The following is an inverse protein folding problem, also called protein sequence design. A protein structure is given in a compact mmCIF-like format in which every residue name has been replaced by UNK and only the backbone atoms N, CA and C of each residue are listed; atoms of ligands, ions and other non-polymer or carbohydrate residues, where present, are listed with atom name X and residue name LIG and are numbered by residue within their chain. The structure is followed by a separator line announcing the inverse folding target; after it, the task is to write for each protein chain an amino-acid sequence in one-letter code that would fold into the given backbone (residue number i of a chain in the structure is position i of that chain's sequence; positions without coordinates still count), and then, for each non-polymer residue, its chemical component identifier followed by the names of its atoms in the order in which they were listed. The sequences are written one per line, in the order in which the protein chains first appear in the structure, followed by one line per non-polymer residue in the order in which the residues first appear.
data_IF_204066491777
#
_entry.id   IF_204066491777
#
_cell.length_a   1.000
_cell.length_b   1.000
_cell.length_c   1.000
_cell.angle_alpha   90.00
_cell.angle_beta   90.00
_cell.angle_gamma   90.00
#
_symmetry.space_group_name_H-M   'P 1'
#
loop_
_entity.id
_entity.type
_entity.pdbx_description
1 polymer ?
#
# COMPACT_ATOMS: atom_id res chain seq x y z
N UNK A 1 -9.51 26.40 10.24
CA UNK A 1 -9.67 25.62 9.37
C UNK A 1 -11.36 25.42 8.29
N UNK A 2 -11.27 25.41 7.11
CA UNK A 2 -13.12 25.37 7.10
C UNK A 2 -13.90 23.88 7.42
N UNK A 3 -14.84 24.30 7.94
CA UNK A 3 -15.59 23.83 8.31
C UNK A 3 -15.97 22.55 7.51
N UNK A 4 -14.70 21.52 6.85
CA UNK A 4 -15.39 20.14 6.54
C UNK A 4 -16.17 19.57 6.36
N UNK A 5 -17.41 19.19 5.63
CA UNK A 5 -18.62 18.61 5.69
C UNK A 5 -17.99 16.93 5.75
N UNK A 6 -17.12 16.37 5.39
CA UNK A 6 -16.69 15.16 5.88
C UNK A 6 -15.34 15.38 6.28
N UNK A 7 -14.95 14.05 7.07
CA UNK A 7 -13.72 13.79 7.54
C UNK A 7 -12.99 13.15 5.72
N UNK A 8 -13.51 12.23 5.57
CA UNK A 8 -13.27 11.18 4.26
C UNK A 8 -13.85 11.00 3.23
N UNK A 9 -13.47 11.00 1.77
CA UNK A 9 -14.51 11.16 1.27
C UNK A 9 -14.08 9.85 -0.02
N UNK A 10 -14.53 8.19 -0.08
CA UNK A 10 -14.28 7.27 -0.48
C UNK A 10 -14.44 7.73 -2.42
N UNK A 11 -13.59 7.92 -3.14
CA UNK A 11 -13.48 8.24 -4.41
C UNK A 11 -13.27 7.10 -4.92
N UNK A 12 -14.43 6.94 -5.81
CA UNK A 12 -14.32 5.06 -6.74
C UNK A 12 -14.72 4.11 -5.69
N UNK A 13 -16.35 4.31 -5.40
CA UNK A 13 -16.74 3.87 -3.86
C UNK A 13 -17.28 2.56 -4.98
N UNK A 14 -17.33 2.68 -6.10
CA UNK A 14 -18.22 2.07 -7.26
C UNK A 14 -16.90 0.46 -7.49
N UNK A 15 -15.79 0.74 -7.46
CA UNK A 15 -14.71 -0.04 -7.77
C UNK A 15 -14.84 -1.78 -6.92
N UNK A 16 -14.30 -2.71 -7.38
CA UNK A 16 -14.53 -3.84 -6.59
C UNK A 16 -13.91 -3.41 -5.10
N UNK A 17 -13.02 -3.00 -4.46
CA UNK A 17 -12.24 -2.66 -3.44
C UNK A 17 -13.35 -1.64 -3.14
N UNK A 18 -13.62 0.01 -3.19
CA UNK A 18 -14.12 0.70 -2.84
C UNK A 18 -15.24 0.49 -2.68
N UNK A 19 -16.18 -1.09 -2.76
CA UNK A 19 -17.52 -1.16 -2.48
C UNK A 19 -17.06 -2.35 -1.27
N UNK A 20 -15.85 -2.91 -1.33
CA UNK A 20 -15.23 -3.81 0.02
C UNK A 20 -15.26 -2.38 0.99
N UNK A 21 -14.57 -1.36 0.70
CA UNK A 21 -14.05 -0.08 1.51
C UNK A 21 -15.25 0.57 2.59
N UNK A 22 -16.57 0.53 1.67
CA UNK A 22 -17.47 1.33 1.79
C UNK A 22 -17.98 0.44 2.95
N UNK A 23 -18.47 -1.03 2.78
CA UNK A 23 -18.77 -1.80 3.38
C UNK A 23 -17.81 -1.99 4.82
N UNK A 24 -16.67 -1.67 4.78
CA UNK A 24 -15.99 -1.71 6.09
C UNK A 24 -16.29 -1.03 6.61
N UNK A 25 -16.13 0.95 6.13
CA UNK A 25 -16.44 2.20 6.85
C UNK A 25 -17.77 1.89 7.49
N UNK A 26 -18.64 1.41 7.03
CA UNK A 26 -20.17 1.27 7.23
C UNK A 26 -20.13 0.65 8.60
N UNK A 27 -19.38 -0.48 8.54
CA UNK A 27 -19.84 -1.53 9.61
C UNK A 27 -18.66 -1.11 11.03
N UNK A 28 -17.92 -0.01 10.56
CA UNK A 28 -16.84 0.27 11.56
C UNK A 28 -17.39 1.61 12.26
N UNK A 29 -18.08 2.30 11.20
CA UNK A 29 -18.53 3.66 11.55
C UNK A 29 -19.89 4.39 11.84
N UNK A 30 -20.49 3.37 10.94
CA UNK A 30 -21.87 4.23 10.39
C UNK A 30 -22.05 4.86 9.43
N UNK A 31 -23.48 5.48 9.49
CA UNK A 31 -23.46 7.21 8.67
C UNK A 31 -23.36 8.39 9.44
N UNK A 32 -23.30 8.10 11.03
CA UNK A 32 -23.49 9.07 11.60
C UNK A 32 -22.96 9.24 12.97
N UNK A 33 -21.67 7.86 12.57
CA UNK A 33 -20.29 7.44 14.00
C UNK A 33 -19.47 9.24 13.74
N UNK A 34 -18.30 8.89 14.55
CA UNK A 34 -17.25 9.38 14.82
C UNK A 34 -16.95 9.91 13.67
N UNK A 35 -16.64 9.11 12.60
CA UNK A 35 -15.67 9.66 11.01
C UNK A 35 -17.31 10.05 10.50
N UNK A 36 -17.19 11.09 9.88
CA UNK A 36 -18.25 11.43 8.93
C UNK A 36 -17.28 11.10 7.16
N UNK A 37 -17.74 10.34 6.83
CA UNK A 37 -17.91 9.94 6.03
C UNK A 37 -18.90 9.71 4.64
N UNK A 38 -18.29 9.91 2.74
CA UNK A 38 -19.12 10.29 2.10
C UNK A 38 -18.96 9.15 0.96
N UNK A 39 -19.36 8.39 0.20
CA UNK A 39 -19.32 7.68 -1.05
C UNK A 39 -19.09 8.68 -2.01
N UNK A 40 -18.36 8.23 -3.34
CA UNK A 40 -17.62 9.38 -4.52
C UNK A 40 -17.85 8.31 -5.67
N UNK A 41 -18.23 8.71 -6.74
CA UNK A 41 -17.86 8.24 -8.26
C UNK A 41 -18.49 9.02 -8.99
N UNK A 42 -17.94 8.22 -10.46
CA UNK A 42 -18.77 9.11 -11.70
C UNK A 42 -20.40 8.89 -11.85
N UNK A 43 -20.69 8.22 -11.37
CA UNK A 43 -22.39 7.63 -11.79
C UNK A 43 -23.17 7.03 -10.40
N UNK A 44 -24.50 8.54 -10.31
CA UNK A 44 -24.97 8.40 -8.98
C UNK A 44 -26.13 7.27 -8.96
N UNK A 45 -26.10 6.42 -10.23
CA UNK A 45 -27.06 5.23 -10.00
C UNK A 45 -26.39 3.73 -9.71
N UNK A 46 -25.04 3.93 -10.36
CA UNK A 46 -24.14 3.38 -9.44
C UNK A 46 -23.87 3.39 -7.57
N UNK A 47 -23.44 4.65 -7.64
CA UNK A 47 -23.47 4.74 -5.90
C UNK A 47 -25.13 4.66 -5.00
N UNK A 48 -25.77 5.18 -5.81
CA UNK A 48 -26.86 4.05 -4.90
C UNK A 48 -27.10 2.55 -4.99
N UNK A 49 -26.96 2.34 -6.23
CA UNK A 49 -26.46 0.27 -5.78
C UNK A 49 -25.65 0.17 -4.84
N UNK A 50 -24.48 1.10 -4.59
CA UNK A 50 -23.26 0.17 -3.55
C UNK A 50 -24.32 1.35 -2.29
N UNK A 51 -24.84 1.90 -1.72
CA UNK A 51 -25.70 2.74 -0.54
C UNK A 51 -26.58 1.54 -0.45
N UNK A 52 -27.54 1.19 -1.64
CA UNK A 52 -28.41 0.09 -0.97
C UNK A 52 -28.26 -1.17 -0.86
N UNK A 53 -26.18 -1.57 -1.67
CA UNK A 53 -26.00 -3.21 -0.71
C UNK A 53 -25.52 -3.27 0.67
N UNK A 54 -25.81 -1.74 0.78
CA UNK A 54 -25.15 -1.89 2.75
C UNK A 54 -26.00 -1.48 3.49
N UNK A 55 -27.39 -2.03 3.04
CA UNK A 55 -28.71 -1.68 3.79
C UNK A 55 -29.34 -0.62 4.29
N UNK A 56 -30.88 -1.07 4.52
CA UNK A 56 -31.27 0.18 5.05
C UNK A 56 -31.12 1.33 6.01
N UNK A 57 -30.20 0.92 6.48
CA UNK A 57 -28.98 1.38 7.89
C UNK A 57 -28.55 2.51 7.03
N UNK A 58 -27.87 1.94 5.90
CA UNK A 58 -26.92 3.04 4.85
C UNK A 58 -28.11 4.10 4.17
N UNK A 59 -28.97 4.30 4.32
CA UNK A 59 -30.22 5.23 3.84
C UNK A 59 -29.55 6.76 3.90
N UNK A 60 -28.69 7.12 4.63
CA UNK A 60 -28.54 8.33 4.94
C UNK A 60 -26.96 8.72 4.41
N UNK A 61 -26.20 7.73 4.03
CA UNK A 61 -24.69 7.30 3.58
C UNK A 61 -24.97 8.97 2.21
N UNK A 62 -23.88 9.86 2.42
CA UNK A 62 -23.89 10.76 1.45
C UNK A 62 -23.51 10.36 0.37
N UNK A 63 -23.78 10.70 -1.00
CA UNK A 63 -23.19 10.34 -2.24
C UNK A 63 -23.13 11.34 -3.04
N UNK A 64 -21.93 11.46 -3.44
CA UNK A 64 -21.04 12.59 -4.12
C UNK A 64 -20.66 12.18 -5.70
N UNK A 65 -21.22 12.41 -6.90
CA UNK A 65 -20.77 12.75 -8.33
C UNK A 65 -19.59 13.43 -8.30
N UNK A 66 -18.63 12.61 -8.98
CA UNK A 66 -17.06 13.41 -9.78
C UNK A 66 -16.46 12.36 -10.22
N UNK A 67 -15.87 12.87 -11.01
CA UNK A 67 -15.08 12.34 -12.25
C UNK A 67 -13.47 12.51 -12.15
N UNK A 68 -13.00 11.36 -12.68
CA UNK A 68 -12.10 12.14 -12.66
C UNK A 68 -10.99 12.47 -13.75
N UNK A 69 -12.20 12.65 -14.91
CA UNK A 69 -11.82 13.73 -15.88
C UNK A 69 -12.13 15.07 -16.42
N UNK A 70 -12.80 15.54 -15.41
CA UNK A 70 -13.34 16.19 -14.85
C UNK A 70 -13.15 17.47 -13.55
N UNK A 71 -12.11 18.50 -13.75
CA UNK A 71 -11.22 18.80 -12.62
C UNK A 71 -12.46 19.73 -11.97
N UNK A 72 -12.87 20.23 -12.48
CA UNK A 72 -14.47 21.18 -11.11
C UNK A 72 -14.50 20.50 -10.48
N UNK A 73 -15.28 18.86 -11.10
CA UNK A 73 -16.08 18.16 -10.28
C UNK A 73 -15.13 17.65 -8.95
N UNK A 74 -13.17 17.34 -9.48
CA UNK A 74 -12.72 17.09 -8.38
C UNK A 74 -12.49 18.06 -7.25
N UNK A 75 -11.99 19.72 -7.78
CA UNK A 75 -11.76 20.96 -6.93
C UNK A 75 -13.74 20.84 -6.15
N UNK A 76 -14.50 20.59 -6.31
CA UNK A 76 -15.86 20.47 -5.70
C UNK A 76 -15.64 19.50 -4.68
N UNK A 77 -15.46 18.47 -4.67
CA UNK A 77 -15.28 17.70 -4.02
C UNK A 77 -13.92 17.39 -3.28
N UNK A 78 -12.73 17.98 -3.50
CA UNK A 78 -11.67 18.16 -2.64
C UNK A 78 -12.37 19.47 -1.53
N UNK A 79 -13.27 20.18 -1.80
CA UNK A 79 -13.73 21.45 -0.95
C UNK A 79 -14.58 21.26 0.10
N UNK A 80 -15.23 19.62 -0.02
CA UNK A 80 -16.32 19.51 0.95
C UNK A 80 -15.51 17.95 2.04
N UNK A 81 -14.09 17.88 1.72
CA UNK A 81 -13.65 16.75 2.70
C UNK A 81 -12.11 17.17 3.22
N UNK A 82 -12.01 16.43 4.75
CA UNK A 82 -10.32 16.46 5.05
C UNK A 82 -9.42 15.45 4.09
N UNK A 83 -10.02 14.50 3.86
CA UNK A 83 -9.32 13.04 3.57
C UNK A 83 -10.16 13.05 2.26
N UNK A 84 -9.25 12.67 0.83
CA UNK A 84 -10.21 11.72 -0.60
C UNK A 84 -9.07 10.58 -0.48
N UNK A 85 -9.72 9.54 -0.25
CA UNK A 85 -9.46 8.07 -0.18
C UNK A 85 -9.21 7.50 -1.63
N UNK A 86 -8.57 7.34 -2.48
CA UNK A 86 -9.27 6.86 -3.99
C UNK A 86 -8.71 4.80 -3.99
N UNK A 87 -9.20 4.96 -4.64
CA UNK A 87 -9.45 3.32 -5.11
C UNK A 87 -9.64 3.20 -6.88
N UNK A 88 -9.18 4.70 -7.45
CA UNK A 88 -9.49 4.56 -9.30
C UNK A 88 -7.67 4.23 -9.37
N UNK A 89 -7.99 2.98 -9.72
CA UNK A 89 -6.37 2.90 -10.89
C UNK A 89 -6.79 1.93 -11.91
N UNK A 90 -6.04 1.51 -13.00
CA UNK A 90 -4.21 2.15 -12.38
C UNK A 90 -4.02 3.19 -12.22
N UNK A 91 -3.29 3.45 -11.47
CA UNK A 91 -2.72 4.78 -11.03
C UNK A 91 -2.53 5.96 -12.38
N UNK A 92 -1.53 5.05 -12.82
CA UNK A 92 -0.55 5.87 -13.88
C UNK A 92 -1.67 6.44 -15.30
N UNK A 93 -2.61 6.21 -15.26
CA UNK A 93 -3.79 6.16 -15.98
C UNK A 93 -4.91 7.33 -15.64
N UNK A 94 -5.01 7.14 -14.44
CA UNK A 94 -6.42 8.15 -13.51
C UNK A 94 -6.68 8.71 -12.18
N UNK A 95 -5.09 8.84 -11.69
CA UNK A 95 -4.77 9.08 -10.40
C UNK A 95 -4.25 10.52 -10.20
N UNK A 96 -3.45 11.03 -11.12
CA UNK A 96 -2.74 12.31 -11.25
C UNK A 96 -4.06 13.35 -10.97
N UNK A 97 -5.09 13.85 -11.68
CA UNK A 97 -5.96 14.63 -12.09
C UNK A 97 -6.59 14.65 -10.10
N UNK A 98 -6.77 13.83 -9.48
CA UNK A 98 -7.00 13.81 -7.74
C UNK A 98 -5.57 14.27 -7.12
N UNK A 99 -4.74 13.99 -7.53
CA UNK A 99 -3.65 13.88 -7.03
C UNK A 99 -3.61 15.85 -6.99
N UNK A 100 -3.66 16.06 -8.44
CA UNK A 100 -3.45 17.94 -8.18
C UNK A 100 -4.30 18.56 -8.01
N UNK A 101 -5.65 17.79 -7.99
CA UNK A 101 -6.84 18.61 -7.34
C UNK A 101 -6.52 19.02 -5.69
N UNK A 102 -6.01 17.61 -4.87
CA UNK A 102 -5.77 17.37 -3.62
C UNK A 102 -4.83 18.54 -3.19
N UNK A 103 -3.23 18.51 -4.10
CA UNK A 103 -1.97 19.12 -3.57
C UNK A 103 -2.50 20.94 -3.53
N UNK A 104 -3.93 21.06 -4.63
CA UNK A 104 -3.79 23.06 -5.03
C UNK A 104 -5.16 22.97 -3.78
N UNK A 105 -6.21 22.06 -3.47
CA UNK A 105 -6.78 22.41 -2.32
C UNK A 105 -6.19 22.67 -0.98
N UNK A 106 -5.40 21.88 -0.94
CA UNK A 106 -4.56 21.62 0.69
C UNK A 106 -5.33 20.33 1.47
N UNK A 107 -6.21 19.53 0.45
CA UNK A 107 -6.67 18.52 0.68
C UNK A 107 -5.79 17.28 0.79
N UNK A 108 -5.97 16.82 1.94
CA UNK A 108 -5.16 15.26 2.31
C UNK A 108 -5.96 14.08 1.45
N UNK A 109 -4.73 12.78 1.33
CA UNK A 109 -5.20 12.01 -0.04
C UNK A 109 -4.40 10.58 0.21
N UNK A 110 -4.81 9.36 0.33
CA UNK A 110 -4.12 8.22 0.20
C UNK A 110 -5.23 7.48 -0.53
N UNK A 111 -4.35 6.38 -1.05
CA UNK A 111 -4.43 5.49 -2.21
C UNK A 111 -3.69 3.57 -1.70
N UNK A 112 -4.06 3.36 -2.65
CA UNK A 112 -3.29 1.84 -2.86
C UNK A 112 -2.34 1.39 -3.98
N UNK A 113 -2.11 2.56 -4.57
CA UNK A 113 -1.41 2.04 -5.23
C UNK A 113 0.08 1.34 -5.27
N UNK A 114 0.44 0.24 -6.17
CA UNK A 114 1.95 -0.37 -5.99
C UNK A 114 3.08 0.30 -7.28
N UNK A 115 2.36 1.11 -7.44
CA UNK A 115 3.32 2.07 -8.94
C UNK A 115 4.61 3.06 -8.69
N UNK A 116 5.47 2.54 -8.30
CA UNK A 116 6.45 3.12 -8.20
C UNK A 116 7.00 4.09 -9.00
N UNK A 117 6.45 3.56 -10.15
CA UNK A 117 7.14 4.87 -11.45
C UNK A 117 6.44 6.11 -11.41
N UNK A 118 4.79 5.61 -11.32
CA UNK A 118 4.31 7.09 -10.98
C UNK A 118 4.08 7.91 -9.77
N UNK A 119 4.12 7.15 -8.93
CA UNK A 119 4.86 7.73 -7.10
C UNK A 119 5.90 8.63 -7.70
N UNK A 120 6.88 7.96 -7.74
CA UNK A 120 7.64 8.99 -8.28
C UNK A 120 7.62 10.17 -9.39
N UNK A 121 6.54 10.20 -9.99
CA UNK A 121 6.37 11.53 -11.12
C UNK A 121 5.15 12.32 -9.99
N UNK A 122 4.92 11.97 -9.60
CA UNK A 122 4.15 12.63 -8.49
C UNK A 122 4.44 12.90 -7.68
N UNK A 123 5.73 12.95 -6.81
CA UNK A 123 6.38 13.61 -6.05
C UNK A 123 7.53 14.54 -6.80
N UNK A 124 7.70 14.09 -8.12
CA UNK A 124 8.60 15.38 -8.84
C UNK A 124 7.43 16.54 -9.26
N UNK A 125 6.63 16.00 -9.41
CA UNK A 125 5.75 17.34 -9.82
C UNK A 125 4.57 17.75 -8.72
N UNK A 126 4.76 17.80 -7.75
CA UNK A 126 3.89 17.95 -6.81
C UNK A 126 3.97 18.24 -5.32
N UNK A 127 5.45 17.17 -5.04
CA UNK A 127 5.53 17.90 -3.66
C UNK A 127 5.79 18.97 -3.04
N UNK A 128 6.33 20.44 -4.16
CA UNK A 128 6.81 21.18 -3.47
C UNK A 128 5.21 22.34 -3.19
N UNK A 129 4.28 21.64 -4.67
CA UNK A 129 2.77 22.33 -3.95
C UNK A 129 2.54 21.52 -2.75
N UNK A 130 2.57 20.72 -2.64
CA UNK A 130 1.90 20.05 -1.53
C UNK A 130 2.19 20.21 0.10
N UNK A 131 3.67 20.85 0.00
CA UNK A 131 3.76 21.33 1.15
C UNK A 131 3.90 22.67 1.38
N UNK A 132 3.95 23.30 0.24
CA UNK A 132 3.35 25.10 0.53
C UNK A 132 2.12 24.69 0.71
N UNK A 133 1.04 24.13 0.26
CA UNK A 133 -0.39 24.16 0.55
C UNK A 133 -0.97 23.03 1.82
N UNK A 134 -0.34 22.41 2.54
CA UNK A 134 -0.57 21.72 3.72
C UNK A 134 -0.99 19.95 3.23
N UNK A 135 -1.12 20.28 2.19
CA UNK A 135 -2.18 19.19 1.40
C UNK A 135 -0.82 17.69 1.86
N UNK A 136 -1.33 16.71 2.49
CA UNK A 136 -0.50 15.25 3.23
C UNK A 136 -0.86 13.97 2.14
N UNK A 137 -0.07 13.89 1.60
CA UNK A 137 -0.24 12.48 0.27
C UNK A 137 0.28 11.37 0.80
N UNK A 138 -0.37 10.34 0.82
CA UNK A 138 -0.21 8.87 1.51
C UNK A 138 0.05 7.63 0.81
N UNK A 139 0.39 7.47 0.01
CA UNK A 139 0.49 6.24 -0.93
C UNK A 139 0.73 4.90 -0.63
N UNK A 140 0.16 3.82 -1.08
CA UNK A 140 0.42 2.55 -0.56
C UNK A 140 -0.21 2.01 0.30
N UNK A 141 -1.44 2.72 0.67
CA UNK A 141 -1.97 2.65 2.05
C UNK A 141 -3.03 1.28 1.94
N UNK A 142 -2.63 0.16 1.39
CA UNK A 142 -3.07 -1.15 1.21
C UNK A 142 -2.27 -2.37 2.06
N UNK A 143 -2.27 -3.67 1.58
CA UNK A 143 -1.58 -4.58 1.58
C UNK A 143 -0.27 -4.68 1.41
N UNK A 144 -0.20 -4.11 -0.20
CA UNK A 144 1.20 -3.91 -0.55
C UNK A 144 2.11 -3.44 -0.21
N UNK A 145 1.92 -2.44 0.88
CA UNK A 145 3.10 -1.83 1.79
C UNK A 145 2.60 -1.89 3.20
N UNK A 146 1.52 -1.34 3.48
CA UNK A 146 1.24 -0.93 5.00
C UNK A 146 1.55 -2.36 6.31
N UNK A 147 1.78 -3.34 5.76
CA UNK A 147 2.34 -4.90 7.06
C UNK A 147 3.85 -4.59 6.70
N UNK A 148 4.27 -4.04 5.43
CA UNK A 148 5.86 -4.15 5.46
C UNK A 148 6.69 -2.95 6.31
N UNK A 149 5.83 -1.99 6.14
CA UNK A 149 6.15 -0.26 6.29
C UNK A 149 6.55 -0.05 7.99
N UNK A 150 4.66 -0.79 8.44
CA UNK A 150 4.57 -0.75 9.97
C UNK A 150 5.34 -1.33 10.57
N UNK A 151 5.69 -3.11 9.78
CA UNK A 151 6.07 -3.97 10.53
C UNK A 151 7.73 -3.19 11.12
N UNK A 152 8.41 -3.11 9.59
CA UNK A 152 9.72 -2.17 9.94
C UNK A 152 9.58 -1.39 10.87
N UNK A 153 8.68 -0.01 10.94
CA UNK A 153 8.43 0.44 11.90
C UNK A 153 8.42 -0.22 13.40
N UNK A 154 7.57 -1.09 13.40
CA UNK A 154 7.43 -1.41 14.31
C UNK A 154 8.12 -2.33 15.09
N UNK A 155 9.53 -2.96 14.35
CA UNK A 155 10.47 -3.77 14.93
C UNK A 155 11.86 -2.23 15.78
N UNK A 156 11.67 -1.48 14.24
CA UNK A 156 12.70 -0.72 15.01
C UNK A 156 12.54 -0.17 16.52
N UNK A 157 10.72 0.80 16.57
CA UNK A 157 10.83 0.66 17.79
C UNK A 157 10.98 0.31 18.96
N UNK A 158 10.92 -1.64 18.42
CA UNK A 158 11.10 -2.51 19.72
C UNK A 158 12.69 -2.72 19.69
N UNK A 159 13.74 -2.33 18.64
CA UNK A 159 14.86 -2.19 18.78
C UNK A 159 15.92 -1.37 19.42
N UNK A 160 14.56 -0.33 19.50
CA UNK A 160 15.63 0.85 20.24
C UNK A 160 15.08 0.91 21.60
N UNK A 161 13.90 -0.22 21.74
CA UNK A 161 13.00 0.29 23.28
C UNK A 161 14.21 -0.65 24.40
N UNK A 162 14.79 -1.83 23.57
CA UNK A 162 15.64 -3.37 23.74
C UNK A 162 17.51 -2.77 23.88
N UNK A 163 17.91 -2.25 23.04
CA UNK A 163 19.00 -2.33 22.34
C UNK A 163 19.23 -0.96 23.07
N UNK A 164 18.22 -0.09 22.75
CA UNK A 164 18.97 1.15 22.27
C UNK A 164 19.68 1.32 21.29
N UNK A 165 19.62 1.09 20.34
CA UNK A 165 20.10 1.43 19.00
C UNK A 165 19.42 0.31 17.84
N UNK A 166 18.70 1.35 16.54
CA UNK A 166 18.04 0.48 15.63
C UNK A 166 18.50 -0.83 14.88
N UNK A 167 18.14 -1.14 14.14
CA UNK A 167 18.27 -2.81 13.17
C UNK A 167 18.54 -2.08 11.86
N UNK A 168 19.83 -2.36 11.51
CA UNK A 168 20.40 -1.45 10.31
C UNK A 168 20.25 -2.46 9.18
N UNK A 169 19.68 -3.89 9.58
CA UNK A 169 19.68 -4.59 8.49
C UNK A 169 17.91 -5.45 8.78
N UNK A 170 17.39 -5.58 7.57
CA UNK A 170 15.71 -6.21 8.17
C UNK A 170 15.36 -7.14 7.08
N UNK A 171 15.47 -8.22 7.31
CA UNK A 171 14.29 -8.86 6.20
C UNK A 171 13.14 -9.93 6.60
N UNK A 172 12.52 -9.22 5.72
CA UNK A 172 10.83 -9.84 5.55
C UNK A 172 10.77 -10.85 5.01
N UNK A 173 9.89 -11.60 5.42
CA UNK A 173 9.70 -12.96 5.05
C UNK A 173 7.98 -13.48 4.76
N UNK A 174 7.48 -13.70 4.15
CA UNK A 174 5.90 -13.94 4.21
C UNK A 174 5.78 -15.51 4.31
N UNK A 175 5.82 -15.85 5.31
CA UNK A 175 5.26 -17.58 6.00
C UNK A 175 4.23 -18.01 5.11
N UNK A 176 3.15 -17.48 5.41
CA UNK A 176 1.68 -17.57 4.51
C UNK A 176 0.97 -16.33 3.88
N UNK A 177 -0.05 -16.55 2.79
CA UNK A 177 -0.51 -15.53 2.95
C UNK A 177 -1.56 -15.93 1.80
N UNK A 178 -2.87 -16.15 2.70
CA UNK A 178 -4.05 -17.41 1.90
C UNK A 178 -5.07 -15.82 1.85
N UNK A 179 -4.89 -16.18 0.37
CA UNK A 179 -6.17 -14.67 -0.48
C UNK A 179 -5.64 -14.51 -1.86
N UNK A 180 -6.36 -13.90 -2.61
CA UNK A 180 -6.08 -13.61 -3.78
C UNK A 180 -5.08 -12.69 -4.20
N UNK A 181 -4.60 -12.48 -5.41
CA UNK A 181 -3.96 -11.35 -5.45
C UNK A 181 -4.86 -10.45 -6.26
N UNK A 182 -5.42 -8.80 -6.30
CA UNK A 182 -6.52 -8.32 -6.67
C UNK A 182 -6.24 -7.82 -8.15
N UNK A 183 -7.20 -8.35 -8.80
CA UNK A 183 -7.00 -7.74 -10.71
C UNK A 183 -6.91 -6.21 -10.59
N UNK A 184 -6.47 -5.28 -9.70
CA UNK A 184 -6.09 -4.00 -9.90
C UNK A 184 -4.29 -4.48 -9.28
N UNK A 185 -3.91 -4.92 -8.97
CA UNK A 185 -2.57 -5.41 -8.65
C UNK A 185 -2.33 -5.78 -9.90
N UNK A 186 -2.52 -7.04 -10.29
CA UNK A 186 -2.40 -7.78 -11.80
C UNK A 186 -2.23 -6.75 -12.91
N UNK A 187 -3.10 -5.92 -13.28
CA UNK A 187 -3.39 -5.13 -14.28
C UNK A 187 -2.46 -3.69 -14.07
N UNK A 188 -2.19 -3.45 -13.29
CA UNK A 188 -0.79 -2.46 -12.45
C UNK A 188 0.91 -3.24 -13.21
N UNK A 189 0.60 -4.38 -12.27
CA UNK A 189 2.12 -4.88 -13.19
C UNK A 189 2.37 -5.06 -14.36
N UNK A 190 0.95 -5.55 -14.76
CA UNK A 190 1.27 -5.68 -16.25
C UNK A 190 1.38 -4.53 -17.04
N UNK A 191 0.74 -3.58 -16.43
CA UNK A 191 1.23 -2.25 -17.37
C UNK A 191 2.84 -1.39 -17.55
N UNK A 192 3.02 -2.10 -15.74
CA UNK A 192 4.49 -1.57 -15.66
C UNK A 192 5.36 -2.30 -16.30
N UNK A 193 5.10 -3.62 -16.94
CA UNK A 193 5.91 -4.80 -17.80
C UNK A 193 5.72 -4.01 -18.96
N UNK A 194 4.62 -3.96 -19.37
CA UNK A 194 4.50 -2.92 -21.14
C UNK A 194 5.31 -1.85 -20.81
N UNK A 195 5.64 -1.01 -20.25
CA UNK A 195 6.36 0.44 -20.05
C UNK A 195 7.59 0.28 -20.38
N UNK A 196 7.96 -0.94 -19.49
CA UNK A 196 9.31 -1.28 -18.91
C UNK A 196 10.03 -1.99 -20.12
N UNK A 197 9.12 -2.39 -21.00
CA UNK A 197 9.52 -3.39 -21.65
C UNK A 197 9.94 -2.49 -23.10
N UNK A 198 8.88 -1.09 -23.36
CA UNK A 198 9.49 -0.23 -24.68
C UNK A 198 10.46 0.64 -24.09
N UNK A 199 10.50 0.83 -22.53
CA UNK A 199 11.62 2.44 -22.29
C UNK A 199 12.95 1.34 -21.45
N UNK A 200 13.73 1.97 -21.83
CA UNK A 200 15.07 1.61 -21.62
C UNK A 200 15.21 2.18 -20.19
N UNK A 201 14.61 3.68 -20.61
CA UNK A 201 15.36 4.93 -19.01
C UNK A 201 14.24 4.42 -17.91
N UNK A 202 12.66 4.09 -18.05
CA UNK A 202 12.30 3.61 -17.25
C UNK A 202 12.34 2.06 -16.37
N UNK A 203 13.06 2.02 -17.04
CA UNK A 203 14.16 0.14 -16.38
C UNK A 203 15.36 0.58 -15.38
N UNK A 204 16.17 1.56 -15.84
CA UNK A 204 16.86 2.52 -15.05
C UNK A 204 16.17 2.77 -13.90
N UNK A 205 15.37 3.96 -14.06
CA UNK A 205 14.67 4.27 -13.11
C UNK A 205 14.20 2.89 -11.78
N UNK A 206 13.00 2.25 -12.45
CA UNK A 206 12.94 0.52 -11.58
C UNK A 206 13.76 0.09 -10.91
N UNK A 207 15.08 0.00 -11.79
CA UNK A 207 15.82 -0.47 -10.62
C UNK A 207 16.84 0.27 -9.64
N UNK A 208 16.43 1.46 -9.59
CA UNK A 208 16.77 2.09 -8.28
C UNK A 208 16.07 1.77 -7.04
N UNK A 209 16.55 1.38 -6.02
CA UNK A 209 16.09 1.13 -4.74
C UNK A 209 15.17 1.90 -4.10
N UNK A 210 16.28 3.22 -4.18
CA UNK A 210 16.41 4.36 -3.59
C UNK A 210 15.43 5.50 -4.13
N UNK A 211 14.22 5.34 -5.73
CA UNK A 211 13.59 5.80 -6.00
C UNK A 211 12.82 6.63 -5.75
N UNK A 212 12.21 6.38 -4.51
CA UNK A 212 10.97 7.56 -3.91
C UNK A 212 11.44 8.29 -3.20
N UNK A 213 12.80 7.76 -2.45
CA UNK A 213 13.82 8.94 -1.38
C UNK A 213 14.08 9.99 -1.70
N UNK A 214 13.95 11.50 -0.81
CA UNK A 214 14.19 12.30 -1.34
C UNK A 214 15.50 12.76 -2.02
N UNK A 215 16.40 13.68 -2.94
CA UNK A 215 17.30 13.41 -3.46
C UNK A 215 18.20 13.52 -2.90
N UNK A 216 18.61 14.33 -1.76
CA UNK A 216 19.79 14.33 -0.96
C UNK A 216 19.41 13.60 -0.06
N UNK A 217 18.81 12.02 0.13
CA UNK A 217 18.77 10.93 1.50
C UNK A 217 20.48 10.36 1.78
N UNK A 218 20.92 10.55 0.78
CA UNK A 218 22.88 10.40 1.08
C UNK A 218 22.89 8.47 1.03
N UNK A 219 21.88 7.69 1.12
CA UNK A 219 22.27 6.66 1.18
C UNK A 219 22.88 5.77 0.01
N UNK A 220 23.96 4.65 0.17
CA UNK A 220 25.11 4.36 -0.11
C UNK A 220 25.18 2.59 -0.37
N UNK A 221 23.92 2.22 0.47
CA UNK A 221 24.14 1.07 0.98
C UNK A 221 23.51 -0.33 -0.40
N UNK A 222 24.05 -0.89 -0.74
CA UNK A 222 23.68 -2.17 -1.89
C UNK A 222 22.86 -3.05 -1.18
N UNK A 223 21.28 -2.74 -1.91
CA UNK A 223 20.39 -3.84 -1.24
C UNK A 223 20.83 -4.94 -2.10
N UNK A 224 20.23 -5.93 -1.22
CA UNK A 224 20.33 -7.39 -1.44
C UNK A 224 18.87 -7.46 -2.39
N UNK A 225 19.34 -8.54 -3.75
CA UNK A 225 17.64 -8.64 -4.20
C UNK A 225 17.89 -10.16 -3.93
N UNK A 226 16.55 -11.14 -3.77
CA UNK A 226 16.40 -12.24 -3.96
C UNK A 226 16.44 -12.49 -5.45
N UNK A 227 17.47 -13.86 -5.69
CA UNK A 227 17.49 -14.59 -6.70
C UNK A 227 16.26 -15.91 -7.02
N UNK A 228 16.36 -16.44 -8.49
CA UNK A 228 14.83 -17.37 -8.08
C UNK A 228 14.77 -18.20 -7.23
N UNK A 229 15.97 -18.98 -6.32
CA UNK A 229 15.75 -19.20 -5.05
C UNK A 229 17.21 -18.90 -4.45
N UNK A 230 16.87 -18.34 -2.85
CA UNK A 230 18.48 -18.13 -1.98
C UNK A 230 17.80 -19.32 -0.96
N UNK A 231 18.89 -19.51 -0.26
CA UNK A 231 18.74 -19.46 1.13
C UNK A 231 19.25 -19.03 2.62
N UNK A 232 17.77 -18.68 3.41
CA UNK A 232 17.71 -17.83 4.04
C UNK A 232 18.46 -18.32 5.56
N UNK A 233 19.59 -17.96 6.16
CA UNK A 233 20.30 -18.37 7.40
C UNK A 233 19.62 -18.08 8.52
N UNK A 234 18.53 -16.70 8.76
CA UNK A 234 18.14 -16.24 9.83
C UNK A 234 16.61 -17.23 9.69
N UNK A 235 16.18 -17.86 8.85
CA UNK A 235 15.05 -18.49 8.90
C UNK A 235 15.34 -20.14 9.12
N UNK A 236 16.57 -20.15 8.46
CA UNK A 236 17.23 -21.83 8.25
C UNK A 236 16.30 -22.64 7.10
N UNK A 237 15.87 -21.57 6.00
CA UNK A 237 15.31 -21.78 5.28
C UNK A 237 15.56 -21.32 3.67
N UNK A 238 14.78 -21.96 2.42
CA UNK A 238 14.69 -21.84 1.27
C UNK A 238 14.22 -20.56 1.05
N UNK A 239 13.82 -19.08 0.45
CA UNK A 239 13.14 -18.10 -0.04
C UNK A 239 12.71 -18.23 -1.65
N UNK A 240 12.11 -17.70 -2.18
CA UNK A 240 11.59 -17.31 -3.52
C UNK A 240 11.05 -15.79 -3.26
N UNK A 241 11.38 -15.34 -4.88
CA UNK A 241 11.08 -13.56 -4.49
C UNK A 241 9.56 -13.43 -4.49
N UNK A 242 9.45 -12.56 -3.77
CA UNK A 242 7.83 -11.76 -3.47
C UNK A 242 7.72 -10.27 -4.24
N UNK A 243 7.02 -10.21 -5.16
CA UNK A 243 6.86 -9.89 -5.96
C UNK A 243 6.63 -8.26 -5.64
N UNK A 244 5.87 -7.65 -4.25
CA UNK A 244 5.54 -6.89 -4.02
C UNK A 244 7.39 -5.82 -3.33
N UNK A 245 7.96 -6.92 -3.35
CA UNK A 245 9.47 -6.20 -2.47
C UNK A 245 9.72 -5.10 -3.45
N UNK A 246 9.22 -4.97 -4.61
CA UNK A 246 9.42 -4.18 -5.82
C UNK A 246 9.31 -2.92 -5.14
N UNK A 247 7.85 -2.68 -4.48
CA UNK A 247 7.16 -1.48 -4.01
C UNK A 247 7.63 -1.19 -2.98
N UNK A 248 7.57 -2.39 -1.95
CA UNK A 248 7.48 -2.42 -0.39
C UNK A 248 8.97 -1.79 0.03
N UNK A 249 10.19 -2.21 -0.91
CA UNK A 249 11.65 -2.00 -0.40
C UNK A 249 11.53 -0.41 -0.22
N UNK A 250 10.73 0.62 -1.38
CA UNK A 250 10.80 1.51 -1.60
C UNK A 250 9.81 2.14 -0.76
N UNK A 251 9.49 2.00 -0.07
CA UNK A 251 8.44 2.62 0.73
C UNK A 251 9.13 2.75 1.76
N UNK A 252 9.43 1.30 2.13
CA UNK A 252 10.28 1.47 3.96
C UNK A 252 11.83 2.31 3.79
N UNK A 253 12.29 2.46 2.72
CA UNK A 253 13.65 3.32 2.25
C UNK A 253 12.99 4.63 2.21
N UNK A 254 11.88 5.06 2.38
CA UNK A 254 11.54 6.27 1.75
C UNK A 254 11.17 6.80 3.93
N UNK A 255 10.46 5.93 4.16
CA UNK A 255 10.15 5.77 5.59
C UNK A 255 11.88 6.07 6.22
N UNK A 256 12.54 5.71 6.01
CA UNK A 256 13.66 5.98 6.74
C UNK A 256 14.83 7.09 6.27
N UNK A 257 14.49 7.74 5.19
CA UNK A 257 14.77 9.07 4.76
C UNK A 257 13.94 10.05 5.52
N UNK A 258 12.61 9.93 5.52
CA UNK A 258 11.39 10.73 5.71
C UNK A 258 11.85 11.01 7.59
N UNK A 259 12.33 10.08 7.97
CA UNK A 259 12.24 9.97 9.70
C UNK A 259 13.67 10.28 10.16
N UNK A 260 14.45 11.14 9.04
CA UNK A 260 16.21 11.68 9.46
C UNK A 260 16.94 10.55 9.73
N UNK A 261 16.71 9.47 8.83
CA UNK A 261 17.54 8.11 8.72
C UNK A 261 17.32 7.12 10.47
N UNK A 262 16.80 7.20 10.66
CA UNK A 262 15.92 6.91 11.68
C UNK A 262 16.37 5.02 12.10
N UNK A 263 16.39 4.51 10.73
CA UNK A 263 16.71 3.22 10.48
C UNK A 263 18.24 2.71 10.66
N UNK A 264 19.39 3.95 10.20
CA UNK A 264 20.35 4.12 9.66
C UNK A 264 20.46 4.62 8.78
N UNK A 265 21.49 5.17 8.25
CA UNK A 265 22.05 5.57 6.48
C UNK A 265 22.53 4.60 5.93
N UNK A 266 22.82 3.68 6.17
CA UNK A 266 23.36 1.89 5.64
C UNK A 266 22.68 0.86 5.95
N UNK A 267 21.09 1.40 6.32
CA UNK A 267 20.26 0.53 5.94
C UNK A 267 19.75 -0.48 5.12
N UNK A 268 19.35 -1.78 5.58
CA UNK A 268 19.55 -2.35 4.55
C UNK A 268 18.00 -3.15 4.41
N UNK A 269 17.23 -3.54 3.40
CA UNK A 269 15.79 -4.45 3.55
C UNK A 269 15.79 -5.28 2.41
N UNK A 270 15.33 -6.49 2.50
CA UNK A 270 14.50 -6.98 1.70
C UNK A 270 13.03 -7.98 2.21
N UNK A 271 12.58 -8.49 0.68
CA UNK A 271 11.22 -8.85 1.42
C UNK A 271 11.39 -10.59 0.55
N UNK A 272 10.88 -11.85 1.25
CA UNK A 272 10.96 -12.81 0.18
C UNK A 272 9.77 -14.08 0.74
N UNK A 273 9.13 -14.69 -0.08
CA UNK A 273 8.67 -15.71 0.14
C UNK A 273 9.50 -16.95 1.39
N UNK A 274 8.90 -17.31 1.90
CA UNK A 274 9.41 -18.83 2.48
C UNK A 274 8.58 -19.62 2.37
N UNK A 275 10.08 -20.84 1.62
CA UNK A 275 9.19 -22.15 1.02
C UNK A 275 9.62 -23.20 1.63
N UNK A 276 10.32 -23.27 2.91
CA UNK A 276 10.68 -24.43 3.65
C UNK A 276 12.27 -24.89 3.63
N UNK A 277 12.34 -25.77 4.31
CA UNK A 277 13.84 -26.18 4.55
C UNK A 277 13.70 -27.50 3.12
N UNK A 278 15.32 -27.58 3.38
CA UNK A 278 15.58 -29.05 2.01
C UNK A 278 15.15 -29.37 0.65
N UNK A 279 15.08 -29.96 0.26
CA UNK A 279 15.68 -30.07 -1.70
C UNK A 279 13.98 -29.58 -2.11
N UNK A 280 12.71 -29.98 -1.07
CA UNK A 280 11.45 -29.72 -1.47
C UNK A 280 11.25 -27.84 -1.62
N UNK A 281 11.99 -27.21 -0.13
CA UNK A 281 11.78 -25.82 -0.18
C UNK A 281 12.87 -25.04 -1.37
N UNK A 282 13.77 -25.85 -2.33
CA UNK A 282 14.35 -25.21 -3.24
C UNK A 282 13.75 -25.49 -4.31
N UNK A 283 12.79 -26.44 -4.31
CA UNK A 283 11.66 -26.75 -5.84
C UNK A 283 11.15 -25.84 -5.70
N UNK A 284 10.53 -25.43 -4.48
CA UNK A 284 9.43 -24.53 -4.53
C UNK A 284 9.79 -22.90 -4.42
N UNK A 285 11.10 -22.94 -4.43
CA UNK A 285 11.74 -21.42 -4.63
C UNK A 285 11.96 -21.24 -5.56
N UNK A 286 12.22 -22.12 -6.48
CA UNK A 286 12.67 -22.12 -8.25
C UNK A 286 11.35 -21.96 -8.84
N UNK A 287 10.34 -22.68 -8.74
CA UNK A 287 9.10 -22.64 -8.92
C UNK A 287 8.36 -20.98 -8.91
N UNK A 288 8.21 -20.47 -8.07
CA UNK A 288 7.95 -19.09 -7.80
C UNK A 288 8.85 -18.11 -8.42
N UNK A 289 10.06 -18.37 -8.28
CA UNK A 289 10.74 -17.13 -9.05
C UNK A 289 10.57 -17.89 -10.96
N UNK A 290 11.07 -18.77 -11.20
CA UNK A 290 10.38 -18.91 -13.05
C UNK A 290 9.49 -18.73 -13.17
N UNK A 291 8.37 -18.87 -12.06
CA UNK A 291 6.91 -18.18 -12.29
C UNK A 291 6.57 -16.92 -12.53
N UNK A 292 7.65 -16.02 -11.85
CA UNK A 292 7.14 -14.82 -11.49
C UNK A 292 7.96 -14.50 -12.68
N UNK A 293 9.13 -14.72 -13.20
CA UNK A 293 9.95 -14.23 -14.45
C UNK A 293 9.26 -14.72 -15.48
N UNK A 294 8.73 -15.57 -15.30
CA UNK A 294 7.69 -16.29 -16.89
C UNK A 294 6.56 -15.11 -17.10
N UNK A 295 5.82 -15.00 -15.26
CA UNK A 295 4.55 -13.79 -15.82
C UNK A 295 5.19 -12.64 -16.26
N UNK A 296 6.39 -12.18 -15.97
CA UNK A 296 7.01 -10.48 -16.38
C UNK A 296 7.12 -10.47 -17.70
N UNK A 297 7.62 -11.90 -18.54
CA UNK A 297 8.18 -11.65 -19.67
C UNK A 297 6.97 -11.79 -20.62
N UNK A 298 5.66 -12.54 -20.14
CA UNK A 298 4.26 -12.86 -21.06
C UNK A 298 3.85 -11.72 -20.84
N UNK A 299 4.08 -10.81 -19.71
CA UNK A 299 3.65 -9.48 -19.60
C UNK A 299 3.69 -8.38 -20.95
N UNK A 300 5.25 -8.32 -21.30
CA UNK A 300 5.97 -7.56 -22.02
C UNK A 300 5.66 -7.82 -23.44
N UNK A 301 5.20 -9.12 -23.60
CA UNK A 301 4.77 -9.66 -25.31
C UNK A 301 3.26 -9.44 -25.56
N UNK A 302 3.11 -8.51 -26.59
CA UNK A 302 1.59 -8.06 -26.80
C UNK A 302 0.64 -9.42 -27.07
N UNK A 303 0.95 -10.73 -27.84
CA UNK A 303 -0.06 -11.63 -27.60
C UNK A 303 -0.03 -12.52 -26.79
N UNK A 304 0.83 -12.18 -25.62
CA UNK A 304 1.07 -13.24 -24.83
C UNK A 304 0.24 -12.61 -23.37
N UNK A 305 0.15 -11.05 -23.82
CA UNK A 305 -0.21 -10.28 -22.76
C UNK A 305 -1.95 -10.27 -22.90
N UNK A 306 -2.36 -10.20 -24.10
CA UNK A 306 -3.63 -10.34 -24.31
C UNK A 306 -4.47 -12.07 -23.78
N UNK A 307 -3.54 -12.77 -23.69
CA UNK A 307 -3.71 -14.08 -23.26
C UNK A 307 -4.37 -13.92 -21.86
N UNK A 308 -2.87 -13.59 -20.85
CA UNK A 308 -3.18 -12.99 -19.68
C UNK A 308 -4.60 -12.18 -19.00
N UNK A 309 -4.54 -11.20 -20.27
CA UNK A 309 -6.10 -10.40 -20.01
C UNK A 309 -7.02 -10.86 -19.74
N UNK A 310 -7.43 -12.25 -21.05
CA UNK A 310 -8.44 -12.72 -21.14
C UNK A 310 -8.84 -14.04 -20.53
N UNK A 311 -7.67 -14.81 -19.81
CA UNK A 311 -7.95 -16.33 -18.99
C UNK A 311 -7.35 -16.01 -17.98
N UNK A 312 -6.47 -15.16 -17.31
CA UNK A 312 -6.06 -15.08 -16.29
C UNK A 312 -6.50 -13.55 -15.40
N UNK A 313 -6.01 -12.53 -15.61
CA UNK A 313 -6.45 -11.55 -14.95
C UNK A 313 -7.70 -11.32 -14.79
N UNK A 314 -8.84 -11.43 -13.65
CA UNK A 314 -9.76 -11.03 -13.43
C UNK A 314 -10.44 -9.99 -13.92
N UNK A 315 -11.74 -10.15 -14.35
CA UNK A 315 -12.35 -8.92 -14.85
C UNK A 315 -12.70 -7.69 -13.94
N UNK A 316 -12.68 -6.89 -14.32
CA UNK A 316 -12.94 -5.37 -13.72
C UNK A 316 -14.60 -5.43 -13.01
N UNK A 317 -14.50 -6.07 -11.89
CA UNK A 317 -15.42 -6.06 -10.63
C UNK A 317 -15.63 -7.12 -10.35
N UNK A 318 -14.68 -8.53 -10.25
CA UNK A 318 -14.24 -9.66 -10.21
C UNK A 318 -13.58 -9.49 -9.08
N UNK A 319 -13.87 -10.66 -7.98
CA UNK A 319 -13.10 -10.74 -6.95
C UNK A 319 -13.48 -11.74 -5.71
N UNK A 320 -12.95 -12.40 -5.32
CA UNK A 320 -13.11 -13.32 -3.98
C UNK A 320 -14.60 -13.02 -3.71
N UNK A 321 -15.34 -13.83 -2.98
CA UNK A 321 -16.61 -13.57 -2.26
C UNK A 321 -16.41 -13.41 -0.96
N UNK A 322 -17.24 -12.84 -0.20
CA UNK A 322 -17.17 -12.29 1.08
C UNK A 322 -16.87 -13.48 1.76
N UNK A 323 -16.53 -14.58 1.75
CA UNK A 323 -16.41 -15.71 2.44
C UNK A 323 -15.15 -16.11 2.95
N UNK A 324 -14.44 -16.08 1.01
CA UNK A 324 -13.91 -16.29 0.61
C UNK A 324 -12.54 -15.12 1.13
N UNK A 325 -12.83 -13.90 0.99
CA UNK A 325 -12.13 -12.95 1.61
C UNK A 325 -12.12 -12.90 3.08
N UNK A 326 -12.89 -13.35 3.95
CA UNK A 326 -13.27 -13.92 5.49
C UNK A 326 -12.16 -14.72 5.83
N UNK A 327 -12.28 -15.91 4.73
CA UNK A 327 -11.26 -17.31 5.39
C UNK A 327 -9.71 -16.53 4.94
N UNK A 328 -9.18 -15.73 4.31
CA UNK A 328 -8.17 -15.24 4.28
C UNK A 328 -7.56 -15.19 5.55
N UNK A 329 -6.11 -14.89 5.44
CA UNK A 329 -5.03 -14.28 6.56
C UNK A 329 -3.75 -14.04 5.70
N UNK A 330 -2.97 -13.41 6.62
CA UNK A 330 -1.56 -13.69 5.96
C UNK A 330 -0.55 -13.93 7.64
N UNK A 331 0.77 -14.04 7.60
CA UNK A 331 1.89 -14.15 8.66
C UNK A 331 3.01 -14.03 7.79
N UNK A 332 3.86 -13.00 8.66
CA UNK A 332 4.44 -12.31 7.97
C UNK A 332 5.99 -12.11 8.86
N UNK A 333 6.81 -12.20 8.42
CA UNK A 333 8.10 -12.40 9.83
C UNK A 333 8.94 -11.22 9.46
N UNK A 334 9.78 -10.98 10.70
CA UNK A 334 11.32 -10.01 10.27
C UNK A 334 12.09 -10.78 10.80
N UNK A 335 13.22 -10.00 11.04
CA UNK A 335 14.25 -10.40 11.38
C UNK A 335 14.98 -8.93 11.01
N UNK A 336 15.60 -8.47 12.15
CA UNK A 336 16.32 -7.46 12.30
C UNK A 336 17.47 -7.52 13.06
N UNK A 337 18.34 -7.28 12.43
CA UNK A 337 20.00 -6.82 13.22
C UNK A 337 20.55 -5.41 13.76
N UNK A 338 21.18 -5.16 14.77
CA UNK A 338 21.55 -4.11 14.71
C UNK A 338 23.41 -4.39 14.47
N UNK A 339 24.17 -3.24 14.49
CA UNK A 339 25.52 -3.58 14.03
C UNK A 339 26.38 -3.79 15.05
N UNK A 340 25.39 -3.85 16.38
CA UNK A 340 26.22 -4.88 17.51
C UNK A 340 26.02 -6.61 17.45
N UNK A 341 25.34 -6.61 16.25
CA UNK A 341 24.67 -8.01 16.17
C UNK A 341 23.55 -8.67 17.27
N UNK A 342 23.38 -7.82 17.86
CA UNK A 342 21.61 -7.81 18.40
C UNK A 342 20.79 -8.38 17.34
N UNK A 343 19.75 -9.43 17.95
CA UNK A 343 18.45 -9.92 16.79
C UNK A 343 17.44 -9.78 17.31
N UNK A 344 16.59 -9.48 16.94
CA UNK A 344 15.29 -9.15 16.82
C UNK A 344 14.36 -9.76 16.08
N UNK A 345 13.33 -10.51 16.64
CA UNK A 345 12.35 -11.06 15.29
C UNK A 345 10.95 -10.43 15.92
N UNK A 346 10.33 -10.39 15.03
CA UNK A 346 9.03 -10.03 15.10
C UNK A 346 8.04 -10.83 13.80
N UNK A 347 6.49 -10.69 14.75
CA UNK A 347 5.47 -11.31 13.79
C UNK A 347 4.48 -10.45 13.19
N UNK A 348 4.22 -10.39 12.07
CA UNK A 348 2.95 -9.23 11.84
C UNK A 348 1.97 -10.28 11.07
N UNK A 349 0.67 -10.40 11.56
CA UNK A 349 -0.54 -10.81 11.24
C UNK A 349 -1.42 -10.36 10.69
N UNK A 350 -2.45 -10.78 9.79
CA UNK A 350 -4.05 -10.12 9.32
C UNK A 350 -5.03 -11.52 9.30
N UNK A 351 -6.02 -10.91 9.57
CA UNK A 351 -7.05 -11.99 9.77
C UNK A 351 -8.34 -11.98 8.37
N UNK A 352 -7.72 -11.40 7.32
CA UNK A 352 -8.78 -11.34 6.15
C UNK A 352 -7.60 -11.71 4.96
N UNK A 353 -7.99 -11.73 3.72
CA UNK A 353 -7.03 -12.00 2.00
C UNK A 353 -6.48 -10.88 2.33
N UNK A 354 -5.23 -10.73 1.82
CA UNK A 354 -4.35 -9.92 1.98
C UNK A 354 -4.74 -8.88 0.46
N UNK A 355 -5.55 -9.31 -0.62
CA UNK A 355 -5.70 -8.68 -1.54
C UNK A 355 -7.13 -7.78 -1.65
N UNK A 356 -7.78 -8.26 -1.28
CA UNK A 356 -9.07 -7.13 -1.05
C UNK A 356 -9.70 -6.94 0.30
N UNK A 357 -10.29 -8.22 0.74
CA UNK A 357 -10.77 -7.86 2.55
C UNK A 357 -9.87 -6.91 3.62
N UNK A 358 -8.12 -7.37 3.61
CA UNK A 358 -7.18 -6.92 4.38
C UNK A 358 -6.96 -5.52 3.96
N UNK A 359 -7.00 -5.54 2.53
CA UNK A 359 -6.33 -4.03 1.97
C UNK A 359 -7.56 -3.15 2.30
N UNK A 360 -8.88 -3.61 2.42
CA UNK A 360 -10.13 -2.46 2.60
C UNK A 360 -10.00 -1.98 3.94
N UNK A 361 -9.94 -3.07 5.05
CA UNK A 361 -9.06 -2.31 6.30
C UNK A 361 -8.28 -1.42 6.70
N UNK A 362 -6.80 -1.68 6.02
CA UNK A 362 -5.97 -0.90 6.03
C UNK A 362 -5.87 -0.10 5.79
N UNK A 363 -6.56 0.67 4.65
CA UNK A 363 -6.95 1.58 3.50
C UNK A 363 -7.78 2.52 4.55
N UNK A 364 -9.10 1.96 4.45
CA UNK A 364 -10.30 2.52 5.82
C UNK A 364 -9.04 3.07 6.95
N UNK A 365 -8.73 2.41 7.65
CA UNK A 365 -7.84 3.19 8.81
C UNK A 365 -6.92 4.05 8.83
N UNK A 366 -6.30 4.02 7.33
CA UNK A 366 -5.39 4.98 6.88
C UNK A 366 -5.38 6.56 6.44
N UNK A 367 -7.06 6.35 6.29
CA UNK A 367 -7.80 7.48 5.95
C UNK A 367 -8.45 8.26 6.98
N UNK A 368 -9.19 7.28 7.95
CA UNK A 368 -9.57 7.60 9.28
C UNK A 368 -8.21 8.46 9.87
N UNK A 369 -6.99 7.23 9.80
CA UNK A 369 -5.75 7.92 11.18
C UNK A 369 -5.50 9.63 10.60
N UNK A 370 -5.27 9.42 9.29
CA UNK A 370 -4.69 10.53 8.57
C UNK A 370 -5.95 11.88 8.92
N UNK A 371 -7.60 11.94 8.48
CA UNK A 371 -8.38 12.97 8.92
C UNK A 371 -8.27 12.96 10.66
N UNK A 372 -8.11 12.39 11.37
CA UNK A 372 -8.59 12.21 13.26
C UNK A 372 -7.43 12.36 13.74
N UNK A 373 -6.02 11.61 13.63
CA UNK A 373 -4.98 11.42 14.60
C UNK A 373 -4.01 12.54 14.17
N UNK A 374 -3.80 12.90 12.95
CA UNK A 374 -2.87 13.38 12.38
C UNK A 374 -2.53 14.88 12.84
N UNK A 375 -1.78 16.08 13.84
CA UNK A 375 -1.92 17.12 14.50
C UNK A 375 -1.94 17.84 13.27
N UNK A 376 -2.52 19.28 13.30
CA UNK A 376 -3.24 19.90 12.42
C UNK A 376 -1.87 20.62 11.65
N UNK A 377 -1.58 21.33 12.35
CA UNK A 377 0.48 22.01 12.50
C UNK A 377 1.44 20.38 11.11
N UNK A 378 0.98 18.96 11.18
CA UNK A 378 1.95 18.18 10.36
C UNK A 378 2.02 18.83 8.98
N UNK A 379 3.37 18.69 8.71
CA UNK A 379 3.81 19.51 7.34
C UNK A 379 3.34 19.00 6.15
N UNK A 380 2.63 19.78 5.42
CA UNK A 380 2.29 19.25 4.04
C UNK A 380 3.01 18.25 3.09
N UNK A 381 3.37 17.74 2.31
CA UNK A 381 4.14 16.77 1.59
C UNK A 381 3.61 15.20 1.21
N UNK A 382 4.51 14.90 0.50
CA UNK A 382 4.69 13.35 0.34
C UNK A 382 4.99 12.33 1.09
N UNK A 383 4.50 11.80 2.03
CA UNK A 383 4.83 10.63 3.20
C UNK A 383 4.28 8.96 2.98
N UNK A 384 5.06 8.61 3.91
CA UNK A 384 4.74 7.01 4.01
C UNK A 384 3.61 6.74 5.20
N UNK A 385 3.46 5.76 5.37
CA UNK A 385 2.58 5.28 6.54
C UNK A 385 3.29 5.45 8.16
N UNK A 386 4.95 5.02 7.93
CA UNK A 386 5.51 4.67 9.01
C UNK A 386 5.70 6.16 9.23
N UNK A 387 6.61 7.36 8.41
CA UNK A 387 6.70 8.74 8.66
C UNK A 387 5.21 9.82 9.10
N UNK A 388 4.10 9.38 8.63
CA UNK A 388 3.34 10.42 9.07
C UNK A 388 2.52 10.02 9.88
N UNK A 389 2.02 8.36 9.72
CA UNK A 389 0.68 8.30 10.83
C UNK A 389 1.28 7.20 11.55
N UNK A 390 2.60 6.53 11.98
CA UNK A 390 3.50 6.11 12.80
C UNK A 390 2.28 5.65 13.74
N UNK A 391 3.06 5.85 15.02
CA UNK A 391 2.21 5.10 16.02
C UNK A 391 0.64 4.81 16.01
N UNK A 392 -0.14 6.60 16.21
CA UNK A 392 -1.61 6.18 15.82
C UNK A 392 -1.70 5.02 14.77
N UNK A 393 -1.57 5.03 13.53
CA UNK A 393 -1.76 3.97 12.28
C UNK A 393 -1.35 2.69 13.31
N UNK A 394 -0.48 2.65 14.05
CA UNK A 394 0.00 1.14 14.30
C UNK A 394 -1.03 0.34 15.34
N UNK A 395 -1.81 1.21 16.30
CA UNK A 395 -2.76 1.09 17.28
C UNK A 395 -3.92 1.16 16.17
N UNK A 396 -4.52 1.68 15.63
CA UNK A 396 -5.68 1.82 14.69
C UNK A 396 -5.89 0.43 13.46
N UNK A 397 -4.81 -0.42 13.24
CA UNK A 397 -4.46 -1.63 12.43
C UNK A 397 -4.47 -2.70 13.62
N UNK A 398 -4.07 -2.76 14.85
CA UNK A 398 -4.86 -3.64 15.42
C UNK A 398 -6.06 -3.31 16.45
N UNK A 399 -6.47 -2.29 16.54
CA UNK A 399 -7.95 -2.36 17.28
C UNK A 399 -8.71 -2.55 16.33
N UNK A 400 -9.13 -2.30 14.86
CA UNK A 400 -10.04 -2.34 13.87
C UNK A 400 -9.55 -2.96 12.56
N UNK A 401 -8.55 -2.78 12.53
CA UNK A 401 -8.02 -3.82 11.21
C UNK A 401 -7.70 -5.45 11.46
N UNK A 402 -7.70 -5.82 12.30
CA UNK A 402 -7.15 -7.38 12.76
C UNK A 402 -5.89 -7.72 12.55
N UNK A 403 -5.35 -6.48 12.42
CA UNK A 403 -3.35 -6.83 12.57
C UNK A 403 -3.47 -7.16 13.60
N UNK A 404 -2.09 -8.15 13.76
CA UNK A 404 -1.02 -8.08 15.01
C UNK A 404 0.21 -8.21 15.09
N UNK A 405 0.81 -7.41 15.81
CA UNK A 405 2.51 -7.23 15.94
C UNK A 405 2.63 -7.52 17.31
N UNK A 406 3.66 -8.45 17.02
CA UNK A 406 3.89 -8.94 18.14
C UNK A 406 5.88 -9.66 17.87
N UNK A 407 6.62 -9.17 19.29
CA UNK A 407 7.92 -9.84 19.17
C UNK A 407 7.78 -11.21 19.52
N UNK A 408 8.42 -11.78 18.76
CA UNK A 408 8.93 -13.47 18.74
C UNK A 408 10.14 -13.60 18.81
N UNK A 409 10.44 -14.56 19.76
CA UNK A 409 12.17 -15.37 20.14
C UNK A 409 12.64 -15.88 19.37
#
# INVERSE_FOLDING_TARGET
MSDSQFDVVVFGATSFVGQILCQYLFDTYGTDGELKWAAAGRSQDKLEQVKASLGDAASALPLITANANDADSLDALCAQTRVVVSTVGPYALYGEPMIKACVNSGTDYCDLTGEAQWIADMLEQYEATAKKNGARIVHCCGFDSIPSDMGVYFLQQQAQARFNAPASTVRMRVKVAKGGVSGGTVASMMNIAEEAGKDPALRKKLANPYLLCPPDHGFKSRQTSIGLASYDNDFNAWVGPFVMDAINSRVVHRSNALTGQAYTDHFTYNEAMLTGDGMGGRMKALGIGAGTGLFFAAAAIKPTRWALNKFVVPQPGEGPSPEAQKAGFYDIRFVGHTDNKETLKVKVTGDADPGYGSTAKLLGQAAACLAQDVVEDAPGGFWTTASLLGEPLLKRLQENAGMTFTVID
#
